data_IF_285310666966
#
_entry.id   IF_285310666966
#
_cell.length_a   1.000
_cell.length_b   1.000
_cell.length_c   1.000
_cell.angle_alpha   90.00
_cell.angle_beta   90.00
_cell.angle_gamma   90.00
#
_symmetry.space_group_name_H-M   'P 1'
#
loop_
_entity.id
_entity.type
_entity.pdbx_description
1 polymer ?
#
# COMPACT_ATOMS: atom_id res chain seq x y z
N UNK A 1 0.95 7.09 -23.79
CA UNK A 1 1.67 6.06 -23.81
C UNK A 1 3.05 6.10 -22.89
N UNK A 2 3.62 7.14 -22.34
CA UNK A 2 4.58 7.46 -21.69
C UNK A 2 4.32 7.38 -20.10
N UNK A 3 3.25 7.51 -19.78
CA UNK A 3 3.13 7.09 -18.37
C UNK A 3 2.58 5.72 -18.07
N UNK A 4 2.68 5.01 -19.01
CA UNK A 4 2.49 3.47 -18.80
C UNK A 4 3.99 2.98 -18.90
N UNK A 5 4.77 3.70 -19.39
CA UNK A 5 6.37 3.41 -19.43
C UNK A 5 6.90 3.36 -18.00
N UNK A 6 6.38 4.85 -17.65
CA UNK A 6 7.06 4.98 -16.72
C UNK A 6 6.48 3.82 -15.24
N UNK A 7 5.08 3.56 -15.16
CA UNK A 7 4.51 2.45 -14.53
C UNK A 7 5.89 1.64 -14.28
N UNK A 8 5.85 1.15 -15.81
CA UNK A 8 6.54 0.07 -16.08
C UNK A 8 8.27 -0.14 -15.44
N UNK A 9 8.47 1.53 -15.52
CA UNK A 9 10.41 1.94 -14.81
C UNK A 9 9.55 1.54 -13.35
N UNK A 10 9.12 2.01 -12.62
CA UNK A 10 8.62 1.90 -11.38
C UNK A 10 8.60 0.62 -10.66
N UNK A 11 7.65 -0.24 -11.84
CA UNK A 11 7.96 -1.72 -10.78
C UNK A 11 9.06 -2.48 -11.16
N UNK A 12 9.49 -2.12 -12.46
CA UNK A 12 11.45 -2.59 -12.35
C UNK A 12 12.16 -1.78 -11.18
N UNK A 13 12.37 -1.01 -11.05
CA UNK A 13 13.12 -0.56 -9.94
C UNK A 13 12.08 -0.89 -8.52
N UNK A 14 11.51 -0.82 -8.39
CA UNK A 14 10.73 -1.60 -6.93
C UNK A 14 10.85 -3.32 -7.00
N UNK A 15 11.09 -4.37 -7.97
CA UNK A 15 12.14 -5.76 -8.28
C UNK A 15 13.02 -5.67 -7.81
N UNK A 16 14.29 -4.59 -8.21
CA UNK A 16 15.66 -4.37 -7.80
C UNK A 16 15.97 -3.65 -6.09
N UNK A 17 14.69 -3.23 -5.58
CA UNK A 17 14.75 -3.02 -3.74
C UNK A 17 13.76 -3.46 -3.36
N UNK A 18 13.78 -5.00 -3.79
CA UNK A 18 13.30 -6.34 -3.50
C UNK A 18 11.83 -6.13 -2.80
N UNK A 19 10.95 -5.26 -3.81
CA UNK A 19 9.27 -5.57 -3.56
C UNK A 19 9.02 -6.08 -5.08
N UNK A 20 8.70 -7.13 -5.35
CA UNK A 20 8.29 -7.46 -7.02
C UNK A 20 7.15 -7.39 -6.86
N UNK A 21 6.23 -7.05 -8.04
CA UNK A 21 4.85 -7.19 -8.47
C UNK A 21 4.83 -7.84 -9.40
N UNK A 22 3.87 -8.85 -9.56
CA UNK A 22 3.39 -9.44 -10.48
C UNK A 22 3.11 -8.97 -11.94
N UNK A 23 3.53 -9.28 -12.96
CA UNK A 23 3.39 -8.49 -14.68
C UNK A 23 2.09 -8.40 -14.84
N UNK A 24 0.89 -9.27 -14.24
CA UNK A 24 -0.35 -9.52 -14.53
C UNK A 24 -1.11 -9.16 -13.04
N UNK A 25 -2.16 -8.12 -13.09
CA UNK A 25 -3.26 -7.78 -12.10
C UNK A 25 -3.78 -9.85 -12.38
N UNK A 26 -4.36 -9.94 -10.91
CA UNK A 26 -4.95 -11.36 -10.75
C UNK A 26 -6.21 -10.93 -10.20
N UNK A 27 -7.41 -11.60 -10.05
CA UNK A 27 -8.72 -11.09 -9.01
C UNK A 27 -8.49 -12.00 -7.72
N UNK A 28 -7.91 -12.98 -7.95
CA UNK A 28 -7.41 -14.33 -7.30
C UNK A 28 -6.38 -13.67 -6.19
N UNK A 29 -5.52 -13.20 -6.98
CA UNK A 29 -3.99 -12.52 -5.68
C UNK A 29 -4.57 -11.21 -5.11
N UNK A 30 -5.33 -10.47 -5.89
CA UNK A 30 -5.67 -9.33 -4.98
C UNK A 30 -6.99 -9.57 -4.13
N UNK A 31 -7.78 -11.25 -4.03
CA UNK A 31 -8.67 -11.27 -2.67
C UNK A 31 -7.57 -11.67 -1.99
N UNK A 32 -6.35 -12.53 -2.32
CA UNK A 32 -5.27 -13.35 -1.46
C UNK A 32 -4.75 -12.11 -0.44
N UNK A 33 -4.02 -11.08 -1.07
CA UNK A 33 -3.54 -10.25 -0.62
C UNK A 33 -4.38 -9.22 0.51
N UNK A 34 -5.46 -9.35 -0.23
CA UNK A 34 -6.52 -8.44 0.66
C UNK A 34 -6.95 -9.27 2.68
N UNK A 35 -7.32 -10.50 2.11
CA UNK A 35 -7.32 -11.33 3.08
C UNK A 35 -5.95 -11.36 4.25
N UNK A 36 -4.93 -11.36 4.21
CA UNK A 36 -3.40 -11.20 4.17
C UNK A 36 -3.50 -9.70 5.06
N UNK A 37 -3.53 -8.88 4.29
CA UNK A 37 -3.47 -7.49 4.35
C UNK A 37 -4.77 -7.04 5.80
N UNK A 38 -6.11 -7.23 5.84
CA UNK A 38 -7.13 -7.49 6.56
C UNK A 38 -6.68 -8.51 7.95
N UNK A 39 -5.92 -9.40 7.69
CA UNK A 39 -5.60 -10.12 8.95
C UNK A 39 -4.26 -9.61 10.11
N UNK A 40 -3.85 -8.89 8.99
CA UNK A 40 -2.10 -8.07 9.26
C UNK A 40 -3.00 -7.03 10.11
N UNK A 41 -3.72 -6.25 9.99
CA UNK A 41 -4.62 -5.19 10.57
C UNK A 41 -5.75 -5.39 11.53
N UNK A 42 -6.10 -6.49 11.73
CA UNK A 42 -7.07 -7.37 12.76
C UNK A 42 -5.99 -7.26 14.03
N UNK A 43 -5.35 -8.10 13.98
CA UNK A 43 -4.32 -8.42 15.02
C UNK A 43 -3.87 -7.14 15.68
N UNK A 44 -3.80 -5.52 14.81
CA UNK A 44 -3.14 -4.64 16.20
C UNK A 44 -4.32 -3.40 16.32
N UNK A 45 -4.45 -3.09 17.71
CA UNK A 45 -5.16 -1.99 17.81
C UNK A 45 -4.19 -0.69 17.29
N UNK A 46 -5.19 0.43 16.90
CA UNK A 46 -4.94 1.75 16.15
C UNK A 46 -3.57 2.24 16.87
N UNK A 47 -3.55 2.22 18.59
CA UNK A 47 -2.60 2.59 19.20
C UNK A 47 -1.05 2.00 19.37
N UNK A 48 -1.19 0.45 19.01
CA UNK A 48 -0.20 -0.27 18.32
C UNK A 48 0.20 0.12 17.42
N UNK A 49 -0.49 0.16 16.25
CA UNK A 49 0.01 0.40 14.69
C UNK A 49 0.82 2.39 15.30
N UNK A 50 0.43 2.96 15.46
CA UNK A 50 0.66 4.03 15.89
C UNK A 50 2.00 4.33 16.66
N UNK A 51 2.11 3.15 17.52
CA UNK A 51 3.56 2.94 18.23
C UNK A 51 4.74 2.11 17.65
N UNK A 52 4.45 1.82 16.10
CA UNK A 52 5.49 0.98 15.23
C UNK A 52 6.52 1.77 15.54
N UNK A 53 7.89 1.53 15.22
CA UNK A 53 8.62 2.38 15.25
C UNK A 53 9.17 2.84 13.91
N UNK A 54 9.68 4.33 13.82
CA UNK A 54 10.27 4.57 12.37
C UNK A 54 11.31 3.17 11.92
N UNK A 55 10.65 3.52 10.15
CA UNK A 55 11.28 2.18 9.18
C UNK A 55 12.69 2.75 9.17
N UNK A 56 13.53 1.82 9.26
CA UNK A 56 15.19 1.84 9.52
C UNK A 56 15.41 1.86 8.15
N UNK A 57 15.28 0.54 7.36
CA UNK A 57 15.74 0.27 6.24
C UNK A 57 15.75 1.11 4.87
N UNK A 58 16.66 1.60 4.66
CA UNK A 58 16.46 2.60 3.25
C UNK A 58 15.84 2.05 1.89
N UNK A 59 16.50 0.91 1.80
CA UNK A 59 15.64 0.45 0.76
C UNK A 59 14.52 0.11 0.51
N UNK A 60 13.59 -0.03 1.75
CA UNK A 60 12.62 -0.69 1.76
C UNK A 60 11.98 1.44 1.61
N UNK A 61 12.12 2.27 2.66
CA UNK A 61 12.17 3.52 2.46
C UNK A 61 11.88 4.15 1.25
N UNK A 62 12.79 4.24 -0.31
CA UNK A 62 12.97 4.25 -0.95
C UNK A 62 11.61 3.23 -2.02
N UNK A 63 11.58 1.98 -1.58
CA UNK A 63 10.33 1.67 -2.18
C UNK A 63 9.51 2.12 -2.07
N UNK A 64 9.14 2.40 -0.97
CA UNK A 64 7.35 3.46 -0.32
C UNK A 64 7.49 4.13 -0.63
N UNK A 65 8.52 4.96 -0.88
CA UNK A 65 8.26 6.84 -2.04
C UNK A 65 7.90 6.29 -3.08
N UNK A 66 8.19 5.27 -4.00
CA UNK A 66 8.10 5.26 -5.78
C UNK A 66 6.99 4.20 -5.11
N UNK A 67 6.25 3.92 -4.33
CA UNK A 67 4.72 2.82 -4.10
C UNK A 67 4.04 4.06 -3.97
N UNK A 68 4.15 4.89 -3.24
CA UNK A 68 3.58 6.00 -2.23
C UNK A 68 3.03 7.07 -3.85
N UNK A 69 3.74 7.69 -4.79
CA UNK A 69 3.52 7.83 -6.15
C UNK A 69 3.52 7.68 -7.13
N UNK A 70 3.56 5.67 -7.29
CA UNK A 70 3.22 5.39 -8.21
C UNK A 70 1.50 4.69 -8.01
N UNK A 71 0.81 4.78 -6.69
CA UNK A 71 -0.24 4.36 -6.80
C UNK A 71 -1.54 5.68 -7.11
N UNK A 72 -0.80 6.50 -7.50
CA UNK A 72 -1.58 7.58 -8.03
C UNK A 72 -1.68 7.61 -9.66
N UNK A 73 -0.57 6.96 -10.28
CA UNK A 73 -0.75 6.88 -11.63
C UNK A 73 -1.82 5.46 -11.95
N UNK A 74 -1.44 4.29 -11.28
CA UNK A 74 -2.58 3.28 -11.05
C UNK A 74 -3.87 3.41 -10.93
N UNK A 75 -4.14 4.21 -10.61
CA UNK A 75 -5.76 4.33 -10.26
C UNK A 75 -6.11 5.54 -11.19
N UNK A 76 -5.21 6.15 -12.20
CA UNK A 76 -5.94 6.64 -13.52
C UNK A 76 -5.70 5.50 -15.01
N UNK A 77 -4.45 5.05 -14.59
CA UNK A 77 -3.77 4.61 -16.06
C UNK A 77 -4.05 2.49 -15.94
N UNK A 78 -3.56 2.08 -14.80
CA UNK A 78 -3.62 0.69 -14.41
C UNK A 78 -4.30 0.21 -13.11
N UNK A 79 -5.55 0.46 -13.50
CA UNK A 79 -6.61 0.40 -11.74
C UNK A 79 -6.47 -0.93 -11.64
N UNK A 80 -5.88 -1.58 -11.93
CA UNK A 80 -6.13 -3.17 -11.33
C UNK A 80 -4.81 -3.71 -11.03
N UNK A 81 -3.83 -2.89 -10.81
CA UNK A 81 -2.49 -2.42 -9.65
C UNK A 81 -2.66 -2.19 -8.46
N UNK A 82 -3.84 -0.91 -8.52
CA UNK A 82 -4.02 -0.14 -7.19
C UNK A 82 -4.52 -0.72 -5.90
N UNK A 83 -4.93 -1.91 -5.62
CA UNK A 83 -5.23 -2.59 -4.94
C UNK A 83 -3.51 -3.23 -4.31
N UNK A 84 -2.78 -4.11 -5.60
CA UNK A 84 -1.85 -4.90 -5.08
C UNK A 84 -0.76 -3.71 -4.44
N UNK A 85 -0.62 -2.51 -4.98
CA UNK A 85 0.04 -0.90 -4.28
C UNK A 85 -0.58 -0.77 -3.07
N UNK A 86 -1.25 -0.25 -2.98
CA UNK A 86 -2.21 0.02 -1.65
C UNK A 86 -1.45 -1.05 -0.40
N UNK A 87 -2.18 -2.67 -0.77
CA UNK A 87 -2.17 -3.26 -0.05
C UNK A 87 -0.12 -3.76 0.66
N UNK A 88 0.48 -3.49 -0.59
CA UNK A 88 1.83 -3.74 -0.38
C UNK A 88 2.46 -2.82 0.56
N UNK A 89 2.19 -1.14 0.74
CA UNK A 89 2.34 -0.22 1.55
C UNK A 89 2.11 -0.55 2.53
N UNK A 90 0.76 -1.04 3.19
CA UNK A 90 0.21 -1.40 4.55
C UNK A 90 1.40 -2.34 4.81
N UNK A 91 1.25 -3.43 4.00
CA UNK A 91 2.40 -4.60 4.28
C UNK A 91 3.79 -4.41 5.04
N UNK A 92 4.40 -3.16 4.20
CA UNK A 92 5.44 -3.32 4.67
C UNK A 92 5.51 -2.52 5.52
N UNK A 93 4.92 -1.59 5.66
CA UNK A 93 4.95 -0.18 6.81
C UNK A 93 4.51 -1.10 8.39
N UNK A 94 3.62 -2.43 8.13
CA UNK A 94 3.40 -3.08 9.57
C UNK A 94 4.42 -3.98 10.04
N UNK A 95 5.36 -4.03 8.68
CA UNK A 95 6.35 -5.89 8.95
C UNK A 95 7.69 -4.76 9.27
N UNK A 96 8.35 -3.28 8.63
CA UNK A 96 9.24 -3.31 9.05
C UNK A 96 9.73 -1.95 9.34
N UNK A 97 8.59 -1.04 9.96
CA UNK A 97 8.64 -0.41 10.79
C UNK A 97 7.75 1.07 9.78
N UNK A 98 7.18 1.74 10.78
CA UNK A 98 6.26 2.92 9.64
C UNK A 98 7.59 4.29 9.01
N UNK A 99 7.36 4.24 7.30
CA UNK A 99 7.59 5.34 6.82
C UNK A 99 6.91 6.31 7.08
N UNK A 100 8.09 7.78 6.68
CA UNK A 100 7.76 9.07 6.28
C UNK A 100 6.35 9.02 5.54
N UNK A 101 5.84 8.08 4.48
CA UNK A 101 4.84 8.05 3.65
C UNK A 101 3.91 7.18 4.07
N UNK A 102 3.66 6.22 5.33
CA UNK A 102 3.39 5.51 5.89
C UNK A 102 1.44 6.42 5.81
N UNK A 103 1.19 7.21 6.10
CA UNK A 103 -0.11 7.89 5.82
C UNK A 103 -1.13 7.77 4.37
N UNK A 104 0.25 7.88 3.41
CA UNK A 104 -0.14 7.41 1.99
C UNK A 104 -0.70 6.24 1.73
N UNK A 105 0.08 4.97 2.74
CA UNK A 105 -0.58 3.75 2.42
C UNK A 105 -1.72 3.68 3.36
N UNK A 106 -2.15 4.46 4.58
CA UNK A 106 -3.75 4.11 4.81
C UNK A 106 -4.76 4.76 4.41
N UNK A 107 -4.21 5.76 4.15
CA UNK A 107 -5.60 6.40 2.88
C UNK A 107 -5.81 5.73 1.77
N UNK A 108 -4.73 5.32 1.09
CA UNK A 108 -4.25 4.80 0.05
C UNK A 108 -5.83 3.46 0.17
N UNK A 109 -5.56 2.54 0.67
CA UNK A 109 -6.02 1.59 1.22
C UNK A 109 -7.44 1.60 1.57
N UNK A 110 -7.84 2.54 2.71
CA UNK A 110 -8.90 3.45 3.04
C UNK A 110 -10.27 3.54 2.01
N UNK A 111 -9.25 4.33 0.87
CA UNK A 111 -10.21 4.25 -0.72
C UNK A 111 -10.62 3.46 -0.82
N UNK A 112 -9.52 2.18 -1.16
CA UNK A 112 -9.88 1.03 -2.22
C UNK A 112 -10.92 0.26 -0.87
N UNK A 113 -10.99 0.17 0.45
CA UNK A 113 -12.21 -0.39 1.12
C UNK A 113 -13.47 0.62 0.68
N UNK A 114 -13.34 1.11 0.93
CA UNK A 114 -14.62 2.08 0.53
C UNK A 114 -15.25 1.86 -0.62
N UNK A 115 -14.79 2.06 -1.83
CA UNK A 115 -14.94 2.24 -2.60
C UNK A 115 -14.80 0.94 -3.92
N UNK A 116 -13.92 0.17 -3.71
CA UNK A 116 -13.88 -1.55 -4.27
C UNK A 116 -13.86 -2.79 -3.45
N UNK A 117 -14.21 -2.43 -2.67
CA UNK A 117 -13.98 -3.59 -1.56
C UNK A 117 -15.56 -3.39 -0.26
N UNK A 118 -16.12 -2.44 -0.38
CA UNK A 118 -17.26 -2.06 0.25
C UNK A 118 -16.90 -2.96 1.66
N UNK A 119 -15.81 -3.09 2.36
CA UNK A 119 -15.25 -2.97 3.63
C UNK A 119 -15.54 -0.95 4.68
N UNK A 120 -16.98 -0.46 4.35
CA UNK A 120 -16.84 1.11 4.75
C UNK A 120 -16.06 0.95 5.99
N UNK A 121 -16.53 -0.06 7.18
CA UNK A 121 -15.91 0.32 8.47
C UNK A 121 -14.61 0.19 8.66
N UNK A 122 -14.16 -1.04 7.90
CA UNK A 122 -11.86 -0.78 8.22
C UNK A 122 -12.46 0.12 7.09
N UNK A 123 -12.26 0.88 6.18
CA UNK A 123 -12.20 2.24 5.52
C UNK A 123 -11.84 3.40 5.92
N UNK A 124 -12.91 3.44 7.05
CA UNK A 124 -13.26 4.58 7.95
C UNK A 124 -11.89 4.66 9.08
N UNK A 125 -11.84 3.72 9.46
CA UNK A 125 -10.66 3.14 10.33
C UNK A 125 -9.71 3.56 9.78
N UNK A 126 -9.42 2.93 8.66
CA UNK A 126 -7.65 3.76 8.34
C UNK A 126 -7.75 5.00 7.91
N UNK A 127 -8.49 5.14 7.12
CA UNK A 127 -9.14 6.64 6.85
C UNK A 127 -8.41 7.72 8.20
N UNK A 128 -8.94 7.25 9.31
CA UNK A 128 -8.83 8.20 11.00
C UNK A 128 -7.69 8.32 11.21
N UNK A 129 -6.93 6.49 10.98
CA UNK A 129 -5.41 6.57 11.42
C UNK A 129 -4.37 7.19 10.49
N UNK A 130 -4.82 7.29 9.16
CA UNK A 130 -3.80 7.91 8.51
C UNK A 130 -3.46 9.62 8.93
N UNK A 131 -4.78 10.27 9.03
CA UNK A 131 -4.73 11.56 9.38
C UNK A 131 -4.04 11.88 10.75
N UNK A 132 -4.10 11.15 11.86
CA UNK A 132 -2.50 10.78 12.83
C UNK A 132 -1.36 10.45 12.60
N UNK A 133 -1.10 9.72 11.43
CA UNK A 133 0.37 9.74 11.00
C UNK A 133 1.13 10.75 10.42
N UNK A 134 -0.09 11.81 10.20
CA UNK A 134 0.41 13.00 9.32
C UNK A 134 1.34 13.38 9.62
#
# INVERSE_FOLDING_TARGET
NEINKAIDLAFQVLNELGEPFPRKSSVFRILIDLSKTKRMLSKLSDDEILSIPPLQDEKKAAALRIMGILFSYTLNCRQEFAPLVAMRLIQVNLTHGLSAVASVGFSAFALLLCNAFGDIKLGIRLAKLSLKLM
#
